data_IF_803650717453
#
_entry.id   IF_803650717453
#
_cell.length_a   1.000
_cell.length_b   1.000
_cell.length_c   1.000
_cell.angle_alpha   90.00
_cell.angle_beta   90.00
_cell.angle_gamma   90.00
#
_symmetry.space_group_name_H-M   'P 1'
#
loop_
_entity.id
_entity.type
_entity.pdbx_description
1 polymer ?
#
# COMPACT_ATOMS: atom_id res chain seq x y z
N UNK A 1 -7.10 20.88 6.88
CA UNK A 1 -7.82 20.18 5.98
C UNK A 1 -7.19 18.28 6.49
N UNK A 2 -7.59 17.25 6.72
CA UNK A 2 -7.20 16.02 6.45
C UNK A 2 -6.59 15.56 5.64
N UNK A 3 -5.16 14.98 5.59
CA UNK A 3 -4.77 14.04 5.39
C UNK A 3 -4.51 12.90 4.80
N UNK A 4 -5.08 12.99 3.50
CA UNK A 4 -5.64 11.75 2.51
C UNK A 4 -4.61 10.89 2.62
N UNK A 5 -3.77 9.60 3.35
CA UNK A 5 -3.61 8.55 2.80
C UNK A 5 -3.59 8.13 1.69
N UNK A 6 -2.54 7.55 0.60
CA UNK A 6 -2.10 6.90 -0.40
C UNK A 6 -1.62 5.67 0.08
N UNK A 7 -2.42 4.65 -0.56
CA UNK A 7 -2.17 2.96 0.11
C UNK A 7 -1.67 2.23 -1.12
N UNK A 8 -0.71 1.90 -1.73
CA UNK A 8 -0.30 0.63 -2.56
C UNK A 8 -1.21 -1.15 -1.87
N UNK A 9 -1.30 -1.19 -2.77
CA UNK A 9 -2.03 -2.63 -2.51
C UNK A 9 -2.29 -3.60 -3.45
N UNK A 10 -1.96 -4.52 -3.45
CA UNK A 10 -1.75 -6.09 -4.30
C UNK A 10 -3.13 -6.66 -4.32
N UNK A 11 -3.71 -7.48 -5.16
CA UNK A 11 -4.82 -7.87 -5.13
C UNK A 11 -4.81 -9.79 -4.61
N UNK A 12 -3.49 -9.73 -3.70
CA UNK A 12 -3.33 -10.92 -3.26
C UNK A 12 -4.22 -11.71 -2.15
N UNK A 13 -5.00 -12.85 -2.09
CA UNK A 13 -6.00 -13.61 -1.77
C UNK A 13 -6.02 -13.12 -0.08
N UNK A 14 -4.82 -13.48 0.61
CA UNK A 14 -4.59 -13.59 1.86
C UNK A 14 -4.90 -11.93 2.20
N UNK A 15 -4.32 -10.78 1.51
CA UNK A 15 -4.63 -9.38 2.05
C UNK A 15 -5.93 -8.62 1.41
N UNK A 16 -6.27 -9.36 0.44
CA UNK A 16 -7.75 -8.87 0.19
C UNK A 16 -8.98 -8.10 0.92
N UNK A 17 -9.56 -9.19 2.16
CA UNK A 17 -10.04 -8.79 3.40
C UNK A 17 -9.85 -7.61 3.84
N UNK A 18 -8.74 -7.63 4.19
CA UNK A 18 -8.19 -6.32 4.83
C UNK A 18 -8.67 -5.19 3.86
N UNK A 19 -7.97 -4.85 2.90
CA UNK A 19 -7.93 -3.72 1.99
C UNK A 19 -9.42 -3.42 0.99
N UNK A 20 -10.03 -4.52 1.06
CA UNK A 20 -11.74 -4.54 0.66
C UNK A 20 -12.45 -3.86 2.16
N UNK A 21 -11.99 -3.97 3.11
CA UNK A 21 -12.32 -3.57 4.14
C UNK A 21 -12.01 -2.28 4.35
N UNK A 22 -11.25 -1.96 4.03
CA UNK A 22 -10.39 -0.50 3.84
C UNK A 22 -11.38 0.66 3.16
N UNK A 23 -11.61 0.28 1.92
CA UNK A 23 -12.22 0.68 1.08
C UNK A 23 -13.74 0.49 1.08
N UNK A 24 -14.40 -0.40 1.52
CA UNK A 24 -15.82 0.07 2.42
C UNK A 24 -16.05 1.18 3.28
N UNK A 25 -15.27 0.63 4.51
CA UNK A 25 -15.36 1.18 5.43
C UNK A 25 -14.16 2.29 6.04
N UNK A 26 -13.55 3.08 5.30
CA UNK A 26 -12.35 3.78 5.67
C UNK A 26 -12.06 4.50 7.25
N UNK A 27 -11.52 4.17 8.17
CA UNK A 27 -11.64 5.04 9.41
C UNK A 27 -11.19 6.51 9.13
N UNK A 28 -10.54 6.81 8.13
CA UNK A 28 -9.47 8.21 8.03
C UNK A 28 -9.79 8.22 6.45
N UNK A 29 -9.69 9.38 5.92
CA UNK A 29 -9.14 9.92 4.08
C UNK A 29 -8.25 8.47 3.80
N UNK A 30 -8.96 7.86 2.73
CA UNK A 30 -7.50 6.85 2.18
C UNK A 30 -8.00 7.23 0.76
N UNK A 31 -7.01 6.83 0.11
CA UNK A 31 -6.95 6.01 -1.54
C UNK A 31 -6.34 5.37 -1.46
N UNK A 32 -7.08 3.60 -2.26
CA UNK A 32 -6.28 2.89 -2.54
C UNK A 32 -6.04 3.05 -4.01
N UNK A 33 -4.37 2.13 -4.27
CA UNK A 33 -3.77 2.30 -5.73
C UNK A 33 -3.16 0.68 -5.62
N UNK A 34 -4.10 0.21 -6.37
CA UNK A 34 -3.57 -1.24 -6.96
C UNK A 34 -2.30 -1.47 -7.79
N UNK A 35 -1.33 -2.10 -7.85
CA UNK A 35 -0.66 -2.74 -8.56
C UNK A 35 0.38 -3.54 -7.82
N UNK A 36 1.27 -3.99 -9.03
CA UNK A 36 2.48 -4.86 -8.93
C UNK A 36 3.21 -4.99 -7.98
N UNK A 37 3.82 -5.63 -6.87
CA UNK A 37 4.79 -5.52 -5.79
C UNK A 37 5.68 -4.88 -6.37
N UNK A 38 6.28 -5.16 -7.13
CA UNK A 38 7.27 -4.07 -7.93
C UNK A 38 6.86 -2.52 -8.41
N UNK A 39 5.61 -2.33 -8.58
CA UNK A 39 5.34 -0.99 -8.59
C UNK A 39 5.07 -0.46 -7.00
N UNK A 40 4.36 -1.23 -6.14
CA UNK A 40 4.51 -0.78 -4.47
C UNK A 40 5.92 -0.44 -4.16
N UNK A 41 7.05 -1.10 -4.17
CA UNK A 41 7.93 -1.14 -3.53
C UNK A 41 8.67 0.55 -4.30
N UNK A 42 8.65 0.69 -5.34
CA UNK A 42 8.82 1.90 -6.38
C UNK A 42 8.36 3.20 -5.81
N UNK A 43 6.72 2.97 -5.59
CA UNK A 43 5.87 3.92 -5.42
C UNK A 43 5.99 4.61 -3.71
N UNK A 44 6.40 3.30 -2.67
CA UNK A 44 7.01 3.66 -1.53
C UNK A 44 8.28 4.24 -1.58
N UNK A 45 9.46 4.68 -1.94
CA UNK A 45 10.34 4.51 -2.01
C UNK A 45 10.43 6.40 -3.00
N UNK A 46 9.62 6.32 -4.18
CA UNK A 46 9.61 7.50 -4.26
C UNK A 46 8.31 8.54 -3.90
N UNK A 47 7.98 8.09 -3.06
CA UNK A 47 6.68 8.82 -1.67
C UNK A 47 5.28 9.08 -2.87
N UNK A 48 5.30 8.30 -3.75
CA UNK A 48 3.75 8.18 -4.86
C UNK A 48 2.84 7.53 -3.86
N UNK A 49 2.85 6.72 -2.73
CA UNK A 49 2.22 6.05 -1.94
C UNK A 49 2.92 6.73 -0.30
N UNK A 50 2.29 6.61 0.84
CA UNK A 50 2.20 7.04 1.99
C UNK A 50 2.95 5.58 2.52
N UNK A 51 2.00 4.23 2.24
CA UNK A 51 2.06 2.90 2.84
C UNK A 51 1.86 1.68 2.22
N UNK A 52 2.40 0.89 2.19
CA UNK A 52 2.21 -0.44 0.57
C UNK A 52 2.19 -1.66 1.01
N UNK A 53 1.75 -2.60 0.69
CA UNK A 53 1.86 -3.97 0.97
C UNK A 53 3.37 -4.45 0.16
N UNK A 54 4.69 -4.60 0.89
CA UNK A 54 5.69 -4.85 0.47
C UNK A 54 6.44 -6.21 0.99
N UNK A 55 6.96 -6.77 0.43
CA UNK A 55 7.63 -8.48 0.62
C UNK A 55 9.11 -8.33 1.74
N UNK A 56 8.80 -9.21 2.56
CA UNK A 56 10.40 -8.66 3.73
C UNK A 56 11.11 -8.34 3.16
N UNK A 57 11.57 -9.37 1.80
CA UNK A 57 12.71 -9.61 1.32
C UNK A 57 12.61 -7.90 0.63
N UNK A 58 12.43 -7.49 0.15
CA UNK A 58 11.90 -6.17 -0.80
C UNK A 58 12.65 -4.76 0.47
N UNK A 59 11.85 -4.67 1.49
CA UNK A 59 12.18 -4.09 2.89
C UNK A 59 13.16 -4.69 3.26
N UNK A 60 14.16 -5.65 3.51
CA UNK A 60 15.25 -5.79 4.24
C UNK A 60 16.50 -5.46 3.30
N UNK A 61 16.34 -5.06 1.45
CA UNK A 61 17.21 -4.69 0.99
C UNK A 61 17.09 -3.32 0.95
N UNK A 62 15.98 -2.94 1.53
CA UNK A 62 16.24 -1.48 1.39
C UNK A 62 17.14 -0.92 2.91
N UNK A 63 17.46 -1.44 3.50
CA UNK A 63 18.33 -1.26 4.80
C UNK A 63 20.06 -1.30 4.96
N UNK A 64 20.17 -1.43 3.37
CA UNK A 64 21.61 -1.52 2.65
C UNK A 64 22.28 -0.58 2.20
#
# INVERSE_FOLDING_TARGET
>A
MAHRWRIGAVPYLNALPLVVSLEREPPLPLEIRWGVPSELARWLETGEVDVAIVSSIAWLGHEG
#
